data_IF_201619746377
#
_entry.id   IF_201619746377
#
_cell.length_a   1.000
_cell.length_b   1.000
_cell.length_c   1.000
_cell.angle_alpha   90.00
_cell.angle_beta   90.00
_cell.angle_gamma   90.00
#
_symmetry.space_group_name_H-M   'P 1'
#
loop_
_entity.id
_entity.type
_entity.pdbx_description
1 polymer ?
#
# COMPACT_ATOMS: atom_id res chain seq x y z
N UNK A 1 -21.21 -8.04 5.44
CA UNK A 1 -21.55 -7.99 3.81
C UNK A 1 -20.53 -9.18 3.33
N UNK A 2 -21.49 -9.44 2.33
CA UNK A 2 -20.50 -11.01 1.65
C UNK A 2 -19.27 -10.67 0.75
N UNK A 3 -18.98 -9.45 0.32
CA UNK A 3 -17.79 -8.66 -0.70
C UNK A 3 -16.91 -9.37 0.31
N UNK A 4 -16.42 -9.04 1.31
CA UNK A 4 -15.15 -9.00 2.32
C UNK A 4 -14.95 -10.15 3.43
N UNK A 5 -15.17 -11.40 3.17
CA UNK A 5 -15.06 -12.62 4.33
C UNK A 5 -13.59 -11.94 5.36
N UNK A 6 -13.64 -11.75 6.52
CA UNK A 6 -12.73 -11.41 7.46
C UNK A 6 -12.17 -10.29 7.20
N UNK A 7 -12.29 -9.18 7.24
CA UNK A 7 -11.92 -7.79 7.12
C UNK A 7 -12.94 -7.33 8.31
N UNK A 8 -12.09 -7.28 9.74
CA UNK A 8 -12.79 -6.65 10.76
C UNK A 8 -12.73 -5.44 10.76
N UNK A 9 -14.49 -4.75 11.68
CA UNK A 9 -15.02 -3.42 10.89
C UNK A 9 -15.00 -2.63 12.57
N UNK A 10 -14.80 -1.67 12.61
CA UNK A 10 -15.25 -0.50 13.95
C UNK A 10 -16.17 -0.15 13.33
N UNK A 11 -16.93 -0.20 14.60
CA UNK A 11 -19.06 0.01 14.64
C UNK A 11 -19.18 0.84 15.39
N UNK A 12 -20.27 1.95 15.18
CA UNK A 12 -20.99 2.77 16.55
C UNK A 12 -22.03 2.12 16.54
N UNK A 13 -21.96 1.54 18.06
CA UNK A 13 -23.64 0.76 18.39
C UNK A 13 -25.17 1.74 17.71
N UNK A 14 -25.77 0.90 17.42
CA UNK A 14 -26.90 1.83 16.52
C UNK A 14 -26.67 2.81 15.81
N UNK A 15 -25.55 3.19 14.65
CA UNK A 15 -25.79 3.50 13.75
C UNK A 15 -25.72 3.16 12.71
N UNK A 16 -26.51 4.30 11.94
CA UNK A 16 -27.13 3.79 10.72
C UNK A 16 -25.67 4.05 9.55
N UNK A 17 -25.23 4.05 9.72
CA UNK A 17 -23.54 4.25 8.71
C UNK A 17 -22.89 2.50 8.71
N UNK A 18 -22.05 2.17 7.69
CA UNK A 18 -21.54 1.29 7.29
C UNK A 18 -20.29 1.43 8.37
N UNK A 19 -19.66 0.28 8.97
CA UNK A 19 -18.77 0.71 9.88
C UNK A 19 -17.29 0.43 9.08
N UNK A 20 -16.26 1.23 9.77
CA UNK A 20 -14.80 1.06 9.10
C UNK A 20 -14.23 0.13 8.89
N UNK A 21 -13.23 -0.76 7.96
CA UNK A 21 -12.36 -1.37 7.90
C UNK A 21 -10.76 -1.47 8.29
N UNK A 22 -11.07 -0.02 9.03
CA UNK A 22 -9.70 -0.01 9.36
C UNK A 22 -9.93 0.72 11.29
N UNK A 23 -8.54 0.30 11.76
CA UNK A 23 -8.88 1.02 13.74
C UNK A 23 -8.20 2.11 13.44
N UNK A 24 -7.32 2.55 12.63
CA UNK A 24 -6.57 3.58 12.66
C UNK A 24 -7.10 4.54 11.20
N UNK A 25 -7.25 5.96 11.01
CA UNK A 25 -7.50 7.21 10.38
C UNK A 25 -7.50 8.24 10.88
N UNK A 26 -7.21 9.15 10.19
CA UNK A 26 -7.28 10.97 10.03
C UNK A 26 -9.16 11.07 9.56
N UNK A 27 -9.43 11.96 10.43
CA UNK A 27 -11.11 12.35 10.68
C UNK A 27 -11.66 11.38 11.13
N UNK A 28 -13.03 11.21 10.41
CA UNK A 28 -13.80 9.82 11.16
C UNK A 28 -14.22 10.60 12.56
N UNK A 29 -14.45 12.10 12.85
CA UNK A 29 -14.30 12.02 13.96
C UNK A 29 -15.70 11.53 14.61
N UNK A 30 -16.82 11.17 14.38
CA UNK A 30 -18.10 10.49 15.05
C UNK A 30 -17.49 9.25 15.57
N UNK A 31 -16.57 8.42 14.84
CA UNK A 31 -16.04 6.91 15.34
C UNK A 31 -14.62 7.08 16.20
N UNK A 32 -13.97 8.32 16.65
CA UNK A 32 -13.10 8.09 17.54
C UNK A 32 -13.45 7.41 18.65
N UNK A 33 -14.69 7.68 20.21
CA UNK A 33 -15.01 7.31 20.63
C UNK A 33 -15.52 5.82 20.50
N UNK A 34 -15.24 5.29 19.83
CA UNK A 34 -15.53 3.69 19.43
C UNK A 34 -14.04 3.15 18.73
N UNK A 35 -13.44 3.51 19.30
CA UNK A 35 -11.93 2.61 19.19
C UNK A 35 -11.01 2.96 17.43
N UNK A 36 -11.50 4.05 17.18
CA UNK A 36 -10.43 4.61 15.95
C UNK A 36 -9.73 5.33 16.44
N UNK A 37 -8.36 5.28 16.40
CA UNK A 37 -7.48 6.36 16.44
C UNK A 37 -6.77 6.54 15.46
N UNK A 38 -6.32 8.09 15.70
CA UNK A 38 -5.21 8.48 15.00
C UNK A 38 -3.77 8.39 14.92
N UNK A 39 -3.90 8.01 15.77
CA UNK A 39 -2.02 7.76 16.62
C UNK A 39 -1.16 6.76 15.58
N UNK A 40 -0.48 6.81 14.64
CA UNK A 40 0.48 5.53 14.02
C UNK A 40 1.00 5.21 14.47
N UNK A 41 1.46 3.99 13.78
CA UNK A 41 2.85 3.30 13.89
C UNK A 41 3.85 3.80 13.46
N UNK A 42 5.05 3.92 14.44
CA UNK A 42 5.95 4.59 13.91
C UNK A 42 7.55 3.42 13.80
N UNK A 43 7.94 3.01 12.57
CA UNK A 43 9.23 2.54 12.82
C UNK A 43 10.16 3.17 12.04
N UNK A 44 11.56 2.57 12.42
CA UNK A 44 12.60 3.37 12.21
C UNK A 44 13.50 2.74 11.05
N UNK A 45 14.28 2.38 9.91
CA UNK A 45 15.19 1.86 9.68
C UNK A 45 16.63 2.34 9.17
N UNK A 46 17.64 2.20 9.47
CA UNK A 46 18.35 2.79 8.84
C UNK A 46 18.78 1.89 7.63
N UNK A 47 19.04 3.02 6.25
CA UNK A 47 19.54 2.95 4.84
C UNK A 47 20.73 2.19 4.62
N UNK A 48 21.08 1.04 3.93
CA UNK A 48 22.13 0.01 3.48
C UNK A 48 21.93 0.36 2.00
N UNK A 49 23.65 -0.03 1.94
CA UNK A 49 23.37 0.04 0.51
C UNK A 49 22.99 -1.21 -0.57
N UNK A 50 22.42 -2.07 0.24
CA UNK A 50 21.85 -3.16 -0.12
C UNK A 50 20.14 -2.80 -0.32
N UNK A 51 19.73 -1.63 0.12
CA UNK A 51 18.17 -1.46 0.04
C UNK A 51 18.64 -0.84 -1.61
N UNK A 52 17.91 -0.56 -2.25
CA UNK A 52 17.29 -0.23 -3.72
C UNK A 52 16.81 1.10 -3.98
N UNK A 53 14.89 0.55 -3.00
CA UNK A 53 13.46 1.24 -3.40
C UNK A 53 13.26 1.01 -2.42
N UNK A 54 11.86 2.07 -2.13
CA UNK A 54 10.62 1.82 -1.13
C UNK A 54 9.73 1.79 -2.12
N UNK A 55 8.91 1.08 -2.13
CA UNK A 55 7.41 0.98 -2.61
C UNK A 55 6.03 1.35 -1.46
N UNK A 56 5.32 2.66 -1.48
CA UNK A 56 4.22 3.39 -0.33
C UNK A 56 2.88 3.04 -2.02
N UNK A 57 2.08 2.27 -1.29
CA UNK A 57 0.69 2.00 -2.43
C UNK A 57 -0.89 1.54 -1.14
N UNK A 58 -1.70 2.44 -2.13
CA UNK A 58 -2.85 1.57 -1.28
C UNK A 58 -3.76 0.67 -1.97
N UNK A 59 -4.50 0.00 -0.36
CA UNK A 59 -5.03 -0.97 -0.31
C UNK A 59 -5.14 -1.59 -2.06
N UNK A 60 -5.89 -0.59 -2.97
CA UNK A 60 -6.67 -1.35 -4.23
C UNK A 60 -5.24 -1.75 -5.17
N UNK A 61 -3.98 -1.29 -4.53
CA UNK A 61 -2.88 -2.21 -5.31
C UNK A 61 -2.46 -3.32 -4.40
N UNK A 62 -2.33 -3.53 -2.89
CA UNK A 62 -2.11 -4.47 -2.51
C UNK A 62 -3.06 -5.71 -2.52
N UNK A 63 -4.38 -5.41 -2.66
CA UNK A 63 -5.13 -6.65 -2.45
C UNK A 63 -5.24 -7.46 -3.16
N UNK A 64 -4.52 -7.07 -4.73
CA UNK A 64 -4.31 -8.12 -6.02
C UNK A 64 -2.65 -8.31 -5.84
N UNK A 65 -1.70 -7.48 -5.92
CA UNK A 65 -0.31 -7.51 -5.71
C UNK A 65 -0.16 -8.08 -4.68
N UNK A 66 1.20 -9.05 -4.82
CA UNK A 66 2.10 -9.13 -3.82
C UNK A 66 3.19 -8.76 -3.72
N UNK A 67 3.61 -8.93 -2.55
CA UNK A 67 5.32 -8.17 -2.33
C UNK A 67 6.05 -7.89 -3.41
N UNK A 68 6.32 -9.85 -3.47
CA UNK A 68 6.96 -10.18 -4.35
C UNK A 68 6.83 -9.79 -5.80
N UNK A 69 5.86 -9.81 -6.48
CA UNK A 69 5.21 -9.10 -7.60
C UNK A 69 5.61 -8.18 -8.00
N UNK A 70 5.23 -7.11 -6.95
CA UNK A 70 5.29 -5.64 -6.85
C UNK A 70 7.23 -5.40 -6.95
N UNK A 71 7.53 -6.23 -6.42
CA UNK A 71 8.96 -5.91 -5.75
C UNK A 71 9.65 -6.30 -7.73
N UNK A 72 9.62 -7.32 -8.15
CA UNK A 72 9.68 -7.99 -9.43
C UNK A 72 9.36 -6.72 -10.46
N UNK A 73 8.13 -5.99 -10.67
CA UNK A 73 7.56 -5.16 -11.31
C UNK A 73 8.67 -3.98 -11.62
N UNK A 74 8.52 -3.46 -10.17
CA UNK A 74 9.63 -2.34 -9.69
C UNK A 74 11.39 -2.37 -10.23
N UNK A 75 11.41 -3.65 -10.22
CA UNK A 75 13.04 -4.14 -10.40
C UNK A 75 12.95 -4.16 -11.83
N UNK A 76 11.74 -4.17 -12.55
CA UNK A 76 12.07 -4.59 -13.97
C UNK A 76 11.64 -3.43 -14.92
N UNK A 77 11.44 -2.12 -14.08
CA UNK A 77 11.03 -0.86 -14.90
C UNK A 77 12.71 -0.29 -15.51
N UNK A 78 12.63 -0.30 -16.66
CA UNK A 78 13.58 0.35 -17.64
C UNK A 78 13.75 1.63 -17.03
N UNK A 79 12.48 2.69 -16.76
CA UNK A 79 12.95 4.15 -16.51
C UNK A 79 11.96 3.85 -15.18
N UNK A 80 12.60 4.30 -13.77
CA UNK A 80 12.34 4.48 -12.51
C UNK A 80 11.29 5.23 -12.15
N UNK A 81 11.10 6.46 -12.64
CA UNK A 81 9.93 7.36 -13.31
C UNK A 81 8.73 6.62 -13.59
N UNK A 82 8.99 5.80 -14.39
CA UNK A 82 7.52 4.60 -15.06
C UNK A 82 7.69 3.65 -13.87
N UNK A 83 8.04 3.41 -12.84
CA UNK A 83 7.62 1.76 -11.96
C UNK A 83 6.46 1.78 -11.25
N UNK A 84 6.28 2.99 -10.70
CA UNK A 84 4.92 3.17 -10.21
C UNK A 84 3.71 2.77 -10.84
N UNK A 85 3.83 3.38 -12.11
CA UNK A 85 2.82 3.42 -13.27
C UNK A 85 2.67 2.14 -13.62
N UNK A 86 3.82 1.67 -13.89
CA UNK A 86 4.07 0.20 -14.50
C UNK A 86 3.21 -1.00 -13.18
N UNK A 87 3.41 -0.56 -11.95
CA UNK A 87 2.92 -1.34 -10.92
C UNK A 87 1.45 -1.02 -11.00
N UNK A 88 0.87 0.13 -11.06
CA UNK A 88 -0.63 0.38 -10.80
C UNK A 88 -1.28 -0.08 -12.11
N UNK A 89 -0.59 0.08 -13.04
CA UNK A 89 -0.95 -0.38 -14.58
C UNK A 89 -1.53 -2.59 -14.85
N UNK A 90 -0.30 -3.02 -13.75
CA UNK A 90 -0.06 -4.46 -13.46
C UNK A 90 -1.47 -4.35 -12.37
N UNK A 91 -1.55 -4.07 -11.39
CA UNK A 91 -2.43 -4.09 -10.40
C UNK A 91 -4.04 -3.94 -11.35
N UNK A 92 -4.18 -3.01 -12.18
CA UNK A 92 -5.60 -2.79 -12.67
C UNK A 92 -6.33 -4.12 -13.43
N UNK A 93 -4.86 -4.87 -14.23
CA UNK A 93 -4.86 -5.99 -15.15
C UNK A 93 -5.13 -7.00 -14.39
N UNK A 94 -4.98 -7.46 -12.60
CA UNK A 94 -5.25 -8.20 -11.37
C UNK A 94 -6.41 -8.49 -11.30
N UNK A 95 -6.65 -6.90 -10.87
CA UNK A 95 -7.89 -6.81 -10.57
C UNK A 95 -9.35 -7.33 -11.39
N UNK A 96 -8.97 -7.16 -12.52
CA UNK A 96 -10.14 -7.46 -13.89
C UNK A 96 -10.23 -8.99 -13.16
N UNK A 97 -8.33 -9.49 -13.29
CA UNK A 97 -8.62 -10.87 -13.51
C UNK A 97 -9.36 -11.64 -11.88
N UNK A 98 -8.63 -11.35 -10.97
CA UNK A 98 -9.18 -11.60 -9.79
C UNK A 98 -10.11 -11.71 -8.87
N UNK A 99 -10.92 -10.21 -9.28
CA UNK A 99 -12.10 -9.59 -8.44
C UNK A 99 -12.93 -9.14 -9.48
N UNK A 100 -13.09 -10.07 -10.56
CA UNK A 100 -14.01 -10.12 -11.35
C UNK A 100 -15.20 -9.63 -11.05
N UNK A 101 -16.39 -8.88 -11.50
CA UNK A 101 -17.65 -8.17 -10.93
C UNK A 101 -17.44 -7.48 -9.88
N UNK A 102 -16.29 -7.11 -8.90
CA UNK A 102 -16.40 -5.97 -8.18
C UNK A 102 -15.69 -4.91 -8.76
N UNK A 103 -16.20 -3.44 -8.08
CA UNK A 103 -15.92 -2.14 -8.79
C UNK A 103 -14.76 -2.04 -8.71
N UNK A 104 -13.72 -1.52 -9.21
CA UNK A 104 -12.42 -1.16 -9.21
C UNK A 104 -12.42 0.15 -7.78
N UNK A 105 -11.26 -0.21 -7.15
CA UNK A 105 -10.77 0.49 -5.97
C UNK A 105 -9.78 1.45 -6.33
N UNK A 106 -9.12 2.70 -5.67
CA UNK A 106 -8.66 3.49 -6.17
C UNK A 106 -7.03 3.34 -5.66
N UNK A 107 -6.31 3.11 -7.18
CA UNK A 107 -5.24 2.77 -7.64
C UNK A 107 -4.09 3.16 -7.02
N UNK A 108 -3.39 4.29 -6.16
CA UNK A 108 -1.86 4.97 -6.26
C UNK A 108 -0.40 3.99 -5.92
N UNK A 109 0.27 4.33 -6.46
CA UNK A 109 1.46 3.67 -5.76
C UNK A 109 2.68 4.82 -5.95
N UNK A 110 3.69 4.61 -5.41
CA UNK A 110 4.58 5.61 -4.72
C UNK A 110 5.97 4.82 -5.15
N UNK A 111 7.30 4.49 -5.81
CA UNK A 111 8.23 4.34 -6.14
C UNK A 111 9.39 4.97 -5.70
N UNK A 112 10.17 4.86 -4.67
CA UNK A 112 11.13 6.08 -4.17
C UNK A 112 12.48 4.93 -4.75
N UNK A 113 13.61 5.54 -5.20
CA UNK A 113 14.90 4.79 -5.64
C UNK A 113 15.88 5.46 -4.38
N UNK A 114 16.52 4.54 -4.01
CA UNK A 114 17.52 5.23 -3.25
C UNK A 114 18.85 5.42 -4.39
N UNK A 115 19.51 6.62 -3.73
CA UNK A 115 20.71 6.86 -4.50
C UNK A 115 21.76 5.65 -4.08
N UNK A 116 22.42 5.31 -4.73
CA UNK A 116 23.22 4.15 -4.86
C UNK A 116 24.80 5.23 -4.26
N UNK A 117 25.26 4.95 -2.96
CA UNK A 117 26.20 5.59 -2.41
C UNK A 117 27.60 5.33 -3.58
N UNK A 118 28.35 6.39 -3.59
CA UNK A 118 29.39 6.15 -4.24
C UNK A 118 29.89 5.04 -3.51
N UNK A 119 30.30 3.81 -4.16
CA UNK A 119 31.36 2.95 -3.51
C UNK A 119 32.39 3.56 -2.76
N UNK A 120 32.74 3.74 -2.03
CA UNK A 120 34.15 4.44 -1.35
C UNK A 120 35.01 3.26 -1.40
N UNK A 121 36.02 3.83 -2.33
CA UNK A 121 37.38 3.11 -3.06
C UNK A 121 38.18 3.03 -1.62
N UNK A 122 38.17 1.84 -0.91
CA UNK A 122 38.62 1.34 0.02
C UNK A 122 40.43 1.75 -0.33
N UNK A 123 40.93 2.95 0.27
CA UNK A 123 42.43 2.91 -0.06
C UNK A 123 43.13 1.89 0.63
N UNK A 124 43.75 1.42 -0.36
CA UNK A 124 44.42 0.16 -0.44
C UNK A 124 45.31 0.64 0.65
#
# INVERSE_FOLDING_TARGET
MKDEPGVYRVWMPNGKTPGLAISRAFGDYCMKDYGLISVPDVTHRKLTTGDQFIILATDGVWDVVSNEEAVKIVCAAAHKEKAGERLVKYAIREWKRKRSGIAMDDMSAICLFFHQLPHTKAFD
#
